data_IF_663273059828
#
_entry.id   IF_663273059828
#
_cell.length_a   1.000
_cell.length_b   1.000
_cell.length_c   1.000
_cell.angle_alpha   90.00
_cell.angle_beta   90.00
_cell.angle_gamma   90.00
#
_symmetry.space_group_name_H-M   'P 1'
#
loop_
_entity.id
_entity.type
_entity.pdbx_description
1 polymer ?
#
# COMPACT_ATOMS: atom_id res chain seq x y z
N UNK A 1 -67.21 7.40 -46.25
CA UNK A 1 -66.35 7.65 -44.44
C UNK A 1 -66.91 6.86 -42.97
N UNK A 2 -65.63 6.26 -43.02
CA UNK A 2 -65.35 5.71 -42.10
C UNK A 2 -63.94 6.22 -41.12
N UNK A 3 -64.58 6.58 -39.93
CA UNK A 3 -62.91 6.92 -39.01
C UNK A 3 -62.81 5.38 -38.39
N UNK A 4 -61.45 5.36 -38.65
CA UNK A 4 -60.41 4.69 -37.67
C UNK A 4 -60.33 4.97 -36.17
N UNK A 5 -60.29 4.01 -35.49
CA UNK A 5 -60.24 3.68 -34.17
C UNK A 5 -58.94 2.87 -33.80
N UNK A 6 -58.05 3.98 -33.07
CA UNK A 6 -56.69 3.59 -33.20
C UNK A 6 -56.48 2.65 -31.38
N UNK A 7 -55.77 1.76 -31.68
CA UNK A 7 -55.27 0.75 -30.19
C UNK A 7 -54.98 1.65 -29.29
N UNK A 8 -54.90 1.69 -28.20
CA UNK A 8 -54.52 2.38 -26.47
C UNK A 8 -54.45 0.77 -26.17
N UNK A 9 -53.27 0.55 -26.10
CA UNK A 9 -52.54 -1.15 -25.24
C UNK A 9 -51.65 0.14 -23.89
N UNK A 10 -52.39 0.35 -23.25
CA UNK A 10 -52.20 0.67 -21.56
C UNK A 10 -51.07 -0.27 -20.91
N UNK A 11 -49.74 0.15 -20.80
CA UNK A 11 -48.87 -0.95 -20.44
C UNK A 11 -48.83 -0.31 -18.82
N UNK A 12 -49.48 -1.61 -17.86
CA UNK A 12 -49.29 -1.49 -16.23
C UNK A 12 -48.23 -2.42 -16.01
N UNK A 13 -47.21 -1.85 -15.64
CA UNK A 13 -45.99 -2.44 -14.83
C UNK A 13 -44.98 -1.53 -15.00
N UNK A 14 -45.04 -0.54 -14.19
CA UNK A 14 -44.22 0.44 -13.15
C UNK A 14 -44.54 0.55 -11.65
N UNK A 15 -44.41 -0.63 -10.56
CA UNK A 15 -44.73 -0.17 -9.47
C UNK A 15 -44.18 -1.55 -8.13
N UNK A 16 -43.39 -1.99 -8.40
CA UNK A 16 -42.65 -2.88 -7.78
C UNK A 16 -41.07 -2.14 -6.82
N UNK A 17 -40.48 -1.32 -6.72
CA UNK A 17 -39.80 -1.78 -5.60
C UNK A 17 -39.41 -0.45 -4.91
N UNK A 18 -40.00 -0.60 -3.73
CA UNK A 18 -39.30 0.09 -2.46
C UNK A 18 -39.87 -0.83 -1.30
N UNK A 19 -38.96 -0.96 -0.28
CA UNK A 19 -39.20 -1.41 0.85
C UNK A 19 -38.34 -2.64 1.41
N UNK A 20 -37.42 -2.76 1.29
CA UNK A 20 -36.29 -4.04 2.35
C UNK A 20 -35.24 -3.45 2.36
N UNK A 21 -35.22 -2.63 3.65
CA UNK A 21 -33.81 -2.50 4.34
C UNK A 21 -33.96 -3.23 5.68
N UNK A 22 -33.63 -3.79 5.83
CA UNK A 22 -33.66 -4.76 7.26
C UNK A 22 -32.60 -4.07 8.23
N UNK A 23 -32.38 -3.49 9.16
CA UNK A 23 -31.20 -3.02 9.98
C UNK A 23 -30.45 -4.28 10.26
N UNK A 24 -29.51 -4.43 9.89
CA UNK A 24 -27.95 -5.27 9.91
C UNK A 24 -28.15 -5.09 11.45
N UNK A 25 -28.46 -5.90 12.11
CA UNK A 25 -27.58 -6.34 13.81
C UNK A 25 -26.59 -6.92 13.17
N UNK A 26 -25.58 -5.97 13.76
CA UNK A 26 -24.05 -5.75 13.95
C UNK A 26 -23.82 -7.20 14.79
N UNK A 27 -23.23 -8.10 14.16
CA UNK A 27 -23.16 -9.59 14.48
C UNK A 27 -21.40 -9.66 14.83
N UNK A 28 -21.68 -9.24 16.46
CA UNK A 28 -20.08 -9.33 16.51
C UNK A 28 -19.54 -10.93 16.00
N UNK A 29 -18.38 -11.07 15.02
CA UNK A 29 -17.68 -11.87 14.97
C UNK A 29 -17.22 -12.15 16.02
N UNK A 30 -16.88 -13.89 16.16
CA UNK A 30 -16.05 -14.19 17.38
C UNK A 30 -14.67 -14.22 16.98
N UNK A 31 -13.88 -13.48 17.62
CA UNK A 31 -12.51 -13.39 17.49
C UNK A 31 -11.92 -14.17 17.74
N UNK A 32 -11.65 -15.31 16.22
CA UNK A 32 -11.53 -16.40 16.00
C UNK A 32 -9.57 -16.26 16.35
N UNK A 33 -9.16 -16.01 17.81
CA UNK A 33 -7.71 -16.01 18.00
C UNK A 33 -6.53 -16.65 17.80
N UNK A 34 -7.47 -18.17 17.15
CA UNK A 34 -6.55 -19.27 15.86
C UNK A 34 -5.87 -18.66 14.50
N UNK A 35 -4.49 -18.11 15.16
CA UNK A 35 -3.76 -18.17 14.12
C UNK A 35 -2.96 -16.65 14.86
N UNK A 36 -1.15 -16.92 15.42
CA UNK A 36 -0.14 -17.28 15.36
C UNK A 36 0.51 -17.92 16.44
N UNK A 37 0.05 -18.79 17.25
CA UNK A 37 0.85 -19.20 18.20
C UNK A 37 2.49 -20.10 17.53
N UNK A 38 3.14 -19.42 17.25
CA UNK A 38 4.51 -19.49 16.69
C UNK A 38 5.72 -19.42 17.73
N UNK A 39 5.57 -19.99 18.89
CA UNK A 39 7.03 -20.23 19.65
C UNK A 39 7.99 -21.55 18.88
N UNK A 40 8.94 -21.53 18.56
CA UNK A 40 10.40 -21.09 19.19
C UNK A 40 11.12 -19.78 18.99
N UNK A 41 11.61 -19.51 19.54
CA UNK A 41 13.36 -18.58 19.80
C UNK A 41 13.54 -19.13 21.19
N UNK A 42 14.37 -19.92 21.15
CA UNK A 42 15.10 -20.28 22.14
C UNK A 42 16.52 -19.21 22.26
N UNK A 43 15.83 -17.79 22.46
CA UNK A 43 16.75 -16.61 23.15
C UNK A 43 17.69 -17.45 24.15
N UNK A 44 18.89 -17.34 23.51
CA UNK A 44 20.34 -17.28 24.73
C UNK A 44 19.92 -17.29 25.79
N UNK A 45 19.78 -17.92 27.19
CA UNK A 45 19.43 -18.11 27.99
C UNK A 45 20.02 -17.08 29.10
N UNK A 46 19.45 -16.20 29.04
CA UNK A 46 19.37 -15.06 29.93
C UNK A 46 18.32 -15.58 31.26
N UNK A 47 19.03 -15.41 32.32
CA UNK A 47 18.06 -16.11 33.66
C UNK A 47 16.70 -15.11 33.86
N UNK A 48 16.30 -15.56 32.72
CA UNK A 48 14.62 -15.19 33.08
C UNK A 48 13.74 -15.96 33.87
N UNK A 49 14.67 -16.69 34.25
CA UNK A 49 13.87 -17.86 34.83
C UNK A 49 12.81 -17.32 36.21
N UNK A 50 13.57 -16.37 36.66
CA UNK A 50 12.37 -15.19 37.96
C UNK A 50 11.60 -14.00 37.37
N UNK A 51 11.97 -14.12 35.67
CA UNK A 51 10.31 -12.88 35.07
C UNK A 51 9.21 -13.96 34.77
N UNK A 52 8.07 -12.83 35.30
CA UNK A 52 6.93 -12.72 35.02
C UNK A 52 6.80 -13.66 33.32
N UNK A 53 5.88 -14.99 32.79
CA UNK A 53 6.38 -15.76 31.64
C UNK A 53 4.75 -15.30 31.01
N UNK A 54 4.66 -14.03 30.74
CA UNK A 54 3.36 -13.32 29.84
C UNK A 54 3.15 -14.19 28.00
N UNK A 55 1.75 -13.88 27.74
CA UNK A 55 1.91 -13.73 26.26
C UNK A 55 2.05 -13.29 25.68
N UNK A 56 3.06 -13.16 24.72
CA UNK A 56 3.78 -12.75 23.56
C UNK A 56 2.37 -12.00 22.76
N UNK A 57 1.75 -10.90 23.04
CA UNK A 57 1.07 -10.18 22.20
C UNK A 57 0.36 -8.75 22.22
N UNK A 58 0.97 -8.10 21.21
CA UNK A 58 0.79 -6.66 20.80
C UNK A 58 -0.24 -6.26 21.62
N UNK A 59 0.20 -4.64 22.06
CA UNK A 59 -1.03 -3.88 22.41
C UNK A 59 -2.23 -3.39 21.37
N UNK A 60 -1.60 -3.31 20.52
CA UNK A 60 -2.56 -3.39 18.97
C UNK A 60 -3.79 -3.95 18.99
N UNK A 61 -3.63 -5.33 19.22
CA UNK A 61 -4.20 -6.92 18.76
C UNK A 61 -5.21 -6.44 20.19
N UNK A 62 -5.19 -5.73 21.08
CA UNK A 62 -6.17 -5.66 22.90
C UNK A 62 -7.40 -4.77 21.98
N UNK A 63 -8.54 -4.73 22.99
CA UNK A 63 -9.50 -3.62 22.46
C UNK A 63 -8.82 -2.37 23.01
N UNK A 64 -9.50 -1.35 22.55
CA UNK A 64 -9.33 -0.08 22.59
C UNK A 64 -9.08 0.79 23.96
N UNK A 65 -9.96 0.01 24.40
CA UNK A 65 -10.45 0.65 25.78
C UNK A 65 -11.06 -0.13 27.05
N UNK A 66 -10.87 0.66 28.17
CA UNK A 66 -10.89 -0.56 29.18
C UNK A 66 -9.81 -0.50 30.40
N UNK A 67 -8.70 0.32 30.40
CA UNK A 67 -7.59 0.19 30.67
C UNK A 67 -7.33 1.10 31.60
N UNK A 68 -6.19 1.08 32.59
CA UNK A 68 -6.01 2.70 33.13
C UNK A 68 -5.15 3.27 32.42
N UNK A 69 -4.08 2.81 31.71
CA UNK A 69 -3.43 3.65 30.27
C UNK A 69 -4.39 3.29 28.65
N UNK A 70 -5.37 4.36 28.41
CA UNK A 70 -6.31 4.08 27.17
C UNK A 70 -5.00 3.92 26.19
N UNK A 71 -3.90 5.05 25.83
CA UNK A 71 -3.37 5.14 24.79
C UNK A 71 -1.84 3.93 24.80
N UNK A 72 -1.38 3.39 25.85
CA UNK A 72 -0.90 2.68 25.65
C UNK A 72 -1.50 1.00 25.94
N UNK A 73 -3.09 1.26 26.35
CA UNK A 73 -3.55 -0.65 26.59
C UNK A 73 -3.04 -1.25 27.60
N UNK A 74 -3.16 -0.29 28.57
CA UNK A 74 -2.22 -0.76 29.97
C UNK A 74 -3.08 -0.77 31.26
N UNK A 75 -2.61 -1.84 32.20
CA UNK A 75 -2.94 -1.42 33.29
C UNK A 75 -1.94 -1.63 34.47
N UNK A 76 -1.66 -0.67 35.60
CA UNK A 76 -0.67 -0.38 36.47
C UNK A 76 0.36 -1.66 36.95
N UNK A 77 -0.79 -2.54 37.01
CA UNK A 77 -0.48 -4.21 37.48
C UNK A 77 -0.18 -5.55 36.64
N UNK A 78 -0.58 -4.58 35.78
CA UNK A 78 -0.31 -6.14 34.45
C UNK A 78 1.47 -5.69 34.52
N UNK A 79 1.89 -7.50 34.64
CA UNK A 79 3.47 -7.69 34.33
C UNK A 79 3.65 -7.29 32.90
N UNK A 80 4.67 -6.78 32.64
CA UNK A 80 5.64 -6.47 31.44
C UNK A 80 6.16 -7.79 30.54
N UNK A 81 6.00 -8.03 29.04
CA UNK A 81 6.59 -9.21 28.06
C UNK A 81 7.71 -8.44 28.55
N UNK A 82 8.76 -9.57 27.83
CA UNK A 82 10.27 -9.37 28.18
C UNK A 82 10.61 -8.42 26.52
N UNK A 83 9.69 -8.95 25.68
CA UNK A 83 10.06 -8.47 24.65
C UNK A 83 9.04 -6.69 24.58
N UNK A 84 8.83 -6.29 25.13
CA UNK A 84 7.33 -5.27 25.38
C UNK A 84 7.53 -4.51 24.57
N UNK A 85 9.36 -3.84 24.38
CA UNK A 85 9.34 -2.91 22.90
C UNK A 85 9.47 -2.64 22.25
N UNK A 86 9.12 -4.53 21.48
CA UNK A 86 8.26 -4.69 20.28
C UNK A 86 6.96 -4.60 20.32
N UNK A 87 6.65 -4.85 21.75
CA UNK A 87 4.87 -5.20 21.24
C UNK A 87 3.58 -3.64 22.21
N UNK A 88 4.68 -2.76 22.21
CA UNK A 88 3.53 -1.48 22.31
C UNK A 88 3.51 -1.08 21.65
N UNK A 89 2.09 0.07 21.54
CA UNK A 89 1.40 0.43 20.53
C UNK A 89 2.27 1.22 19.65
N UNK A 90 3.32 2.22 20.23
CA UNK A 90 4.64 2.92 19.30
C UNK A 90 5.33 2.17 18.12
N UNK A 91 6.03 0.86 18.51
CA UNK A 91 5.94 -0.15 17.29
C UNK A 91 5.98 -0.34 16.10
N UNK A 92 6.16 -1.10 15.33
CA UNK A 92 5.79 -1.10 13.84
C UNK A 92 4.31 -2.00 13.92
N UNK A 93 3.47 -1.00 13.37
CA UNK A 93 2.59 -2.44 13.33
C UNK A 93 2.46 -3.52 13.31
N UNK A 94 1.46 -4.12 13.97
CA UNK A 94 1.45 -5.97 14.03
C UNK A 94 0.11 -6.36 13.31
N UNK A 95 -1.16 -5.42 13.37
CA UNK A 95 -2.52 -5.33 13.01
C UNK A 95 -2.51 -4.51 11.68
N UNK A 96 -2.13 -5.29 10.77
CA UNK A 96 -1.64 -4.42 9.32
C UNK A 96 -3.32 -4.97 8.63
N UNK A 97 -4.20 -3.89 8.31
CA UNK A 97 -5.44 -3.93 7.89
C UNK A 97 -6.58 -4.76 8.26
N UNK A 98 -6.66 -4.92 9.30
CA UNK A 98 -7.51 -5.80 10.41
C UNK A 98 -7.15 -7.77 9.95
N UNK A 99 -6.12 -8.09 9.34
CA UNK A 99 -5.45 -9.15 9.19
C UNK A 99 -6.19 -9.63 7.55
N UNK A 100 -6.72 -8.57 7.32
CA UNK A 100 -7.50 -8.72 5.72
C UNK A 100 -6.82 -9.16 4.79
N UNK A 101 -5.45 -9.39 4.46
CA UNK A 101 -4.62 -9.89 3.60
C UNK A 101 -3.10 -9.98 3.85
N UNK A 102 -2.52 -11.50 3.94
CA UNK A 102 -1.40 -11.68 4.10
C UNK A 102 -0.49 -11.20 4.18
N UNK A 103 0.68 -11.21 4.40
CA UNK A 103 1.83 -10.44 4.14
C UNK A 103 2.11 -10.70 2.36
N UNK A 104 2.03 -11.62 2.06
CA UNK A 104 2.55 -12.34 0.70
C UNK A 104 1.67 -11.65 -0.51
N UNK A 105 0.19 -11.81 -0.17
CA UNK A 105 -0.42 -10.99 -0.55
C UNK A 105 -0.62 -9.25 -1.11
N UNK A 106 -0.27 -9.05 0.02
CA UNK A 106 -0.01 -7.38 -0.22
C UNK A 106 1.27 -7.47 -1.20
N UNK A 107 2.45 -7.73 -0.96
CA UNK A 107 3.62 -7.87 -1.89
C UNK A 107 3.58 -8.38 -2.78
N UNK A 108 2.59 -9.39 -3.28
CA UNK A 108 2.33 -9.79 -4.37
C UNK A 108 1.40 -9.02 -5.05
N UNK A 109 0.61 -8.34 -4.63
CA UNK A 109 -0.29 -7.21 -5.21
C UNK A 109 0.80 -5.80 -5.85
N UNK A 110 1.71 -4.93 -4.64
CA UNK A 110 2.46 -4.86 -4.76
C UNK A 110 3.18 -4.91 -5.93
N UNK A 111 3.93 -5.67 -6.17
CA UNK A 111 5.04 -6.32 -7.19
C UNK A 111 3.98 -6.27 -8.40
N UNK A 112 2.58 -6.68 -8.66
CA UNK A 112 2.38 -6.84 -9.77
C UNK A 112 1.86 -5.52 -9.99
N UNK A 113 1.17 -4.56 -9.38
CA UNK A 113 1.14 -3.07 -9.61
C UNK A 113 2.39 -2.16 -10.75
N UNK A 114 3.32 -2.57 -9.37
CA UNK A 114 4.63 -2.00 -9.73
C UNK A 114 5.19 -2.49 -11.61
N UNK A 115 5.40 -3.74 -11.59
CA UNK A 115 5.48 -4.55 -12.64
C UNK A 115 4.38 -4.47 -14.09
N UNK A 116 3.23 -3.97 -13.82
CA UNK A 116 1.70 -3.18 -14.55
C UNK A 116 2.52 -1.31 -15.19
N UNK A 117 2.46 -0.95 -14.11
CA UNK A 117 3.12 0.39 -14.41
C UNK A 117 4.39 0.74 -15.44
N UNK A 118 5.41 -0.29 -14.77
CA UNK A 118 6.93 -0.41 -15.22
C UNK A 118 6.71 -1.14 -16.56
N UNK A 119 6.28 -1.97 -16.56
CA UNK A 119 5.92 -2.77 -18.14
C UNK A 119 5.47 -1.59 -19.21
N UNK A 120 4.05 -0.73 -18.51
CA UNK A 120 3.25 -0.36 -19.97
C UNK A 120 4.20 1.07 -20.10
N UNK A 121 5.35 1.87 -19.24
CA UNK A 121 5.80 2.89 -19.23
C UNK A 121 6.57 2.39 -20.04
N UNK A 122 7.40 1.65 -19.94
CA UNK A 122 8.74 0.91 -21.08
C UNK A 122 8.32 0.32 -22.39
N UNK A 123 7.06 -0.01 -22.67
CA UNK A 123 6.54 -0.46 -23.43
C UNK A 123 6.21 0.60 -24.36
N UNK A 124 5.56 1.84 -23.83
CA UNK A 124 5.19 3.09 -24.14
C UNK A 124 6.81 3.79 -24.65
N UNK A 125 7.56 3.31 -24.17
CA UNK A 125 8.78 4.15 -23.96
C UNK A 125 9.77 3.51 -25.31
N UNK A 126 9.48 2.31 -25.55
CA UNK A 126 10.19 1.29 -26.71
C UNK A 126 9.28 1.69 -28.17
N UNK A 127 7.89 2.21 -27.95
CA UNK A 127 7.27 2.54 -29.28
C UNK A 127 7.73 3.99 -29.63
N UNK A 128 7.56 4.48 -28.69
CA UNK A 128 7.91 5.88 -29.00
C UNK A 128 9.56 6.47 -29.12
N UNK A 129 10.67 5.74 -29.05
CA UNK A 129 11.53 5.63 -29.44
C UNK A 129 11.83 6.02 -31.18
N UNK A 130 11.32 5.98 -32.05
CA UNK A 130 11.30 5.99 -33.39
C UNK A 130 10.66 7.63 -33.73
N UNK A 131 9.22 7.44 -32.99
CA UNK A 131 8.34 8.64 -33.41
C UNK A 131 8.58 10.09 -32.24
N UNK A 132 9.77 10.18 -31.43
CA UNK A 132 10.11 11.11 -31.14
C UNK A 132 11.43 12.14 -31.72
N UNK A 133 11.07 12.15 -32.65
CA UNK A 133 11.84 13.29 -33.68
C UNK A 133 11.56 14.59 -33.33
N UNK A 134 12.52 15.47 -32.73
CA UNK A 134 12.42 16.54 -32.11
C UNK A 134 12.32 17.47 -33.88
N UNK A 135 10.75 17.90 -33.93
CA UNK A 135 10.49 18.67 -34.88
C UNK A 135 11.00 20.35 -34.69
N UNK A 136 11.84 20.79 -34.03
CA UNK A 136 12.63 21.58 -33.91
C UNK A 136 14.20 21.13 -34.29
N UNK A 137 15.13 22.11 -34.61
CA UNK A 137 16.28 22.00 -34.99
C UNK A 137 16.82 22.26 -33.64
N UNK A 138 17.96 21.36 -32.91
CA UNK A 138 18.62 21.47 -31.34
C UNK A 138 19.61 22.87 -31.73
N UNK A 139 19.26 23.83 -30.19
CA UNK A 139 19.58 24.93 -29.71
C UNK A 139 21.34 24.85 -30.32
N UNK A 140 21.73 25.73 -31.61
CA UNK A 140 22.96 26.03 -31.59
C UNK A 140 23.87 27.16 -31.06
N UNK A 141 24.72 27.20 -30.54
CA UNK A 141 25.61 27.56 -30.36
C UNK A 141 27.27 28.14 -31.21
N UNK A 142 27.75 29.27 -30.75
CA UNK A 142 28.84 29.57 -31.11
C UNK A 142 29.52 28.08 -30.71
N UNK A 143 31.00 28.18 -31.27
CA UNK A 143 32.05 27.40 -30.25
C UNK A 143 32.39 27.63 -28.51
N UNK A 144 31.61 27.56 -27.98
CA UNK A 144 31.88 27.77 -26.27
C UNK A 144 32.82 26.76 -26.04
N UNK A 145 33.54 25.89 -26.20
CA UNK A 145 34.23 24.73 -25.77
C UNK A 145 35.68 25.57 -25.03
N UNK A 146 35.49 26.43 -24.71
CA UNK A 146 36.54 27.34 -23.92
C UNK A 146 35.87 27.76 -22.93
N UNK A 147 34.74 28.19 -23.12
CA UNK A 147 33.41 28.52 -21.68
C UNK A 147 32.93 27.53 -21.08
N UNK A 148 33.10 26.53 -21.75
CA UNK A 148 32.54 25.01 -21.15
C UNK A 148 33.28 24.61 -20.23
N UNK A 149 34.83 25.05 -20.19
CA UNK A 149 35.40 24.40 -19.33
C UNK A 149 36.76 23.60 -20.17
N UNK A 150 36.71 23.15 -21.51
CA UNK A 150 37.62 22.59 -22.57
C UNK A 150 39.03 22.94 -22.09
N UNK A 151 40.20 22.16 -22.53
CA UNK A 151 41.18 22.14 -22.55
C UNK A 151 41.70 23.36 -24.08
N UNK A 152 42.31 24.08 -23.86
CA UNK A 152 42.94 25.26 -24.49
C UNK A 152 43.97 24.48 -25.76
N UNK A 153 44.70 23.16 -25.22
CA UNK A 153 45.65 22.51 -25.85
C UNK A 153 45.13 21.70 -26.68
N UNK A 154 43.97 20.99 -26.63
CA UNK A 154 43.47 20.02 -27.36
C UNK A 154 43.03 20.80 -28.92
N UNK A 155 42.03 22.05 -28.17
CA UNK A 155 41.40 22.64 -28.89
C UNK A 155 42.81 23.21 -30.16
N UNK A 156 43.92 23.68 -29.80
CA UNK A 156 44.93 24.30 -30.57
C UNK A 156 45.03 22.93 -31.67
N UNK A 157 45.16 21.80 -31.00
CA UNK A 157 45.40 20.16 -31.96
C UNK A 157 43.98 20.03 -32.76
N UNK A 158 43.20 19.82 -32.86
CA UNK A 158 42.07 19.59 -33.66
C UNK A 158 41.91 20.88 -34.59
N UNK A 159 42.10 22.22 -34.45
CA UNK A 159 42.50 23.19 -35.45
C UNK A 159 43.49 22.81 -36.38
N UNK A 160 44.60 22.09 -35.89
CA UNK A 160 46.11 21.79 -36.66
C UNK A 160 45.52 20.36 -37.72
N UNK A 161 44.91 19.67 -37.42
CA UNK A 161 44.28 18.55 -38.02
C UNK A 161 43.28 18.31 -39.63
N UNK A 162 42.69 19.85 -39.16
CA UNK A 162 41.32 20.31 -40.34
C UNK A 162 42.27 21.16 -41.35
#
# INVERSE_FOLDING_TARGET
MLPLRASLRQSASILRYMRGISPMVARSAPISSSIVNRRPKEYIAYDLESYPKVERISAQRLPPTGYWDEQDRRDKETPLHEDDDLLTMWMVDEVYQQDRYTVWQALGQLVLMLSLLGGVFAYAWWLNVPVTQRHAVPKRYPDLYLELGGDPKKLQEQKKEQ
#
